data_IF_087533619821
#
_entry.id   IF_087533619821
#
_cell.length_a   1.000
_cell.length_b   1.000
_cell.length_c   1.000
_cell.angle_alpha   90.00
_cell.angle_beta   90.00
_cell.angle_gamma   90.00
#
_symmetry.space_group_name_H-M   'P 1'
#
loop_
_entity.id
_entity.type
_entity.pdbx_description
1 polymer ?
#
# COMPACT_ATOMS: atom_id res chain seq x y z
N UNK A 1 3.61 -68.65 3.83
CA UNK A 1 3.55 -67.52 3.47
C UNK A 1 2.61 -67.14 3.10
N UNK A 2 1.72 -66.15 3.42
CA UNK A 2 0.64 -65.86 2.86
C UNK A 2 0.81 -64.44 2.16
N UNK A 3 0.62 -63.76 0.79
CA UNK A 3 1.24 -62.20 0.78
C UNK A 3 -0.23 -61.15 0.92
N UNK A 4 -0.13 -60.33 1.36
CA UNK A 4 -0.90 -59.39 2.24
C UNK A 4 -1.25 -58.38 1.10
N UNK A 5 -2.44 -58.18 1.19
CA UNK A 5 -3.48 -57.59 0.80
C UNK A 5 -3.61 -56.15 0.67
N UNK A 6 -3.07 -55.61 -0.32
CA UNK A 6 -3.02 -54.08 -1.06
C UNK A 6 -4.72 -53.59 -0.50
N UNK A 7 -4.55 -52.35 0.56
CA UNK A 7 -5.62 -51.75 0.69
C UNK A 7 -5.72 -50.38 0.05
N UNK A 8 -7.04 -50.26 -0.81
CA UNK A 8 -7.00 -49.33 -1.89
C UNK A 8 -7.24 -48.01 -1.53
N UNK A 9 -6.35 -46.96 -1.42
CA UNK A 9 -6.92 -45.88 -0.01
C UNK A 9 -7.60 -44.87 -1.19
N UNK A 10 -9.00 -44.79 -0.72
CA UNK A 10 -10.50 -44.03 -1.11
C UNK A 10 -9.50 -42.42 -0.91
N UNK A 11 -9.39 -41.75 -1.83
CA UNK A 11 -9.49 -39.95 -2.23
C UNK A 11 -10.43 -39.44 -1.62
N UNK A 12 -10.22 -39.06 -0.47
CA UNK A 12 -11.43 -37.57 0.16
C UNK A 12 -10.65 -36.45 0.30
N UNK A 13 -10.72 -35.77 -0.28
CA UNK A 13 -10.20 -34.26 -0.60
C UNK A 13 -10.13 -33.39 0.87
N UNK A 14 -8.85 -33.44 1.39
CA UNK A 14 -8.37 -32.87 2.73
C UNK A 14 -8.28 -31.43 2.78
N UNK A 15 -8.84 -30.53 3.40
CA UNK A 15 -8.66 -29.35 3.90
C UNK A 15 -8.60 -29.55 5.62
N UNK A 16 -7.68 -30.44 5.54
CA UNK A 16 -7.69 -30.31 7.47
C UNK A 16 -6.08 -30.70 7.86
N UNK A 17 -4.98 -30.17 6.75
CA UNK A 17 -4.08 -30.54 7.33
C UNK A 17 -3.01 -29.73 7.76
N UNK A 18 -3.45 -28.31 8.04
CA UNK A 18 -2.74 -27.19 8.67
C UNK A 18 -2.95 -26.55 9.83
N UNK A 19 -3.84 -27.43 10.60
CA UNK A 19 -3.85 -27.08 12.19
C UNK A 19 -2.93 -28.19 12.63
N UNK A 20 -1.96 -29.20 12.13
CA UNK A 20 -1.18 -29.99 12.81
C UNK A 20 0.10 -29.42 13.80
N UNK A 21 -0.01 -28.50 13.88
CA UNK A 21 1.27 -28.17 14.84
C UNK A 21 1.23 -28.03 15.80
N UNK A 22 0.17 -27.99 16.31
CA UNK A 22 -0.43 -27.77 18.36
C UNK A 22 -1.20 -28.74 18.66
N UNK A 23 -0.68 -30.00 18.49
CA UNK A 23 -1.65 -31.03 19.04
C UNK A 23 -1.94 -30.95 20.68
N UNK A 24 -3.13 -30.20 20.65
CA UNK A 24 -4.37 -30.41 21.48
C UNK A 24 -5.27 -28.94 21.63
N UNK A 25 -4.63 -28.00 20.49
CA UNK A 25 -5.21 -26.73 20.46
C UNK A 25 -5.97 -26.38 20.14
N UNK A 26 -7.37 -26.19 20.34
CA UNK A 26 -8.64 -25.42 19.97
C UNK A 26 -8.44 -24.58 19.20
N UNK A 27 -8.87 -24.51 17.78
CA UNK A 27 -8.58 -23.15 16.84
C UNK A 27 -9.48 -22.26 17.70
N UNK A 28 -9.04 -20.60 17.52
CA UNK A 28 -9.76 -19.11 18.00
C UNK A 28 -11.28 -19.43 17.64
N UNK A 29 -12.13 -18.99 18.33
CA UNK A 29 -13.72 -19.69 17.92
C UNK A 29 -14.34 -18.78 18.78
N UNK A 30 -15.58 -18.33 19.18
CA UNK A 30 -16.58 -18.08 19.16
C UNK A 30 -18.07 -18.40 18.66
N UNK A 31 -18.30 -19.99 18.49
CA UNK A 31 -19.47 -20.30 17.84
C UNK A 31 -20.92 -19.34 18.66
N UNK A 32 -20.63 -19.42 19.89
CA UNK A 32 -22.31 -18.62 20.73
C UNK A 32 -22.26 -17.51 20.59
N UNK A 33 -21.73 -16.37 19.63
CA UNK A 33 -21.69 -15.15 19.31
C UNK A 33 -22.00 -15.08 17.90
N UNK A 34 -21.55 -16.16 17.12
CA UNK A 34 -21.91 -16.20 15.72
C UNK A 34 -23.14 -16.49 15.78
N UNK A 35 -24.10 -17.51 16.14
CA UNK A 35 -25.09 -17.53 16.52
C UNK A 35 -26.27 -16.33 16.87
N UNK A 36 -25.70 -15.67 17.75
CA UNK A 36 -26.17 -14.10 18.44
C UNK A 36 -26.34 -13.62 16.99
N UNK A 37 -24.59 -13.35 16.70
CA UNK A 37 -24.85 -12.39 15.84
C UNK A 37 -25.74 -12.67 14.52
N UNK A 38 -26.07 -13.69 13.92
CA UNK A 38 -26.89 -14.75 12.26
C UNK A 38 -28.18 -13.92 13.06
N UNK A 39 -28.86 -14.77 14.28
CA UNK A 39 -30.07 -14.69 14.93
C UNK A 39 -30.72 -13.56 14.99
N UNK A 40 -29.42 -11.90 15.51
CA UNK A 40 -30.20 -11.22 15.73
C UNK A 40 -30.42 -10.24 14.26
N UNK A 41 -29.45 -10.67 13.17
CA UNK A 41 -29.50 -10.08 11.09
C UNK A 41 -31.00 -10.90 10.82
N UNK A 42 -31.20 -11.96 11.19
CA UNK A 42 -33.05 -12.25 10.95
C UNK A 42 -34.21 -11.78 11.64
N UNK A 43 -33.64 -10.82 13.00
CA UNK A 43 -34.75 -10.57 13.51
C UNK A 43 -34.79 -9.00 13.47
N UNK A 44 -33.85 -8.32 13.29
CA UNK A 44 -33.43 -6.76 13.12
C UNK A 44 -33.15 -5.93 11.77
N UNK A 45 -33.37 -5.66 10.96
CA UNK A 45 -33.13 -5.17 9.94
C UNK A 45 -31.92 -3.91 9.93
N UNK A 46 -31.93 -3.16 11.04
CA UNK A 46 -30.57 -2.33 11.77
C UNK A 46 -29.25 -3.12 12.26
N UNK A 47 -29.47 -4.76 12.38
CA UNK A 47 -28.79 -4.94 13.02
C UNK A 47 -27.64 -5.70 11.36
N UNK A 48 -28.37 -5.75 10.38
CA UNK A 48 -27.79 -6.25 9.11
C UNK A 48 -27.30 -4.77 9.24
N UNK A 49 -27.55 -3.90 9.21
CA UNK A 49 -26.74 -2.72 8.40
C UNK A 49 -25.03 -2.38 9.50
N UNK A 50 -25.66 -2.46 10.37
CA UNK A 50 -24.17 -2.30 11.52
C UNK A 50 -23.46 -3.58 10.99
N UNK A 51 -24.23 -4.79 10.92
CA UNK A 51 -22.63 -5.52 10.59
C UNK A 51 -22.24 -6.24 9.45
N UNK A 52 -23.08 -5.61 8.25
CA UNK A 52 -22.74 -5.88 6.68
C UNK A 52 -21.48 -5.44 6.32
N UNK A 53 -20.98 -4.60 6.47
CA UNK A 53 -19.53 -3.59 6.45
C UNK A 53 -18.58 -4.35 7.40
N UNK A 54 -18.47 -5.07 8.52
CA UNK A 54 -17.43 -5.42 9.84
C UNK A 54 -17.74 -6.72 9.03
N UNK A 55 -18.83 -7.78 8.69
CA UNK A 55 -18.05 -9.14 8.32
C UNK A 55 -18.08 -9.49 7.29
N UNK A 56 -17.34 -10.80 6.66
CA UNK A 56 -17.97 -11.68 5.38
C UNK A 56 -18.38 -13.24 5.68
N UNK A 57 -18.55 -14.14 4.71
CA UNK A 57 -18.56 -15.19 4.77
C UNK A 57 -17.86 -16.34 5.95
N UNK A 58 -16.35 -15.58 5.27
CA UNK A 58 -15.40 -16.50 5.73
C UNK A 58 -14.88 -16.02 7.40
N UNK A 59 -15.53 -14.94 7.72
CA UNK A 59 -15.02 -14.84 9.16
C UNK A 59 -15.63 -16.07 10.34
N UNK A 60 -16.75 -16.68 9.93
CA UNK A 60 -17.75 -17.20 10.69
C UNK A 60 -16.78 -19.27 10.81
N UNK A 61 -16.94 -19.32 11.93
CA UNK A 61 -16.10 -20.54 12.30
C UNK A 61 -16.64 -22.16 11.57
N UNK A 62 -18.17 -21.86 11.76
CA UNK A 62 -19.12 -23.23 11.54
C UNK A 62 -19.37 -23.15 10.24
N UNK A 63 -19.30 -23.94 9.67
CA UNK A 63 -19.67 -24.04 7.98
C UNK A 63 -21.48 -23.33 8.09
N UNK A 64 -22.22 -24.10 8.57
CA UNK A 64 -23.68 -23.31 8.37
C UNK A 64 -24.03 -22.19 8.08
N UNK A 65 -23.34 -21.81 9.05
CA UNK A 65 -23.03 -20.12 9.76
C UNK A 65 -22.55 -19.42 8.33
N UNK A 66 -21.29 -19.61 7.66
CA UNK A 66 -21.03 -19.18 6.66
C UNK A 66 -22.23 -19.25 5.50
N UNK A 67 -22.91 -20.84 5.51
CA UNK A 67 -23.72 -20.60 4.43
C UNK A 67 -24.86 -19.57 4.97
N UNK A 68 -25.12 -19.58 6.07
CA UNK A 68 -26.26 -18.81 6.25
C UNK A 68 -26.37 -17.20 5.92
N UNK A 69 -24.89 -16.97 6.13
CA UNK A 69 -24.19 -15.40 6.35
C UNK A 69 -24.87 -15.13 4.63
N UNK A 70 -24.42 -15.94 3.90
CA UNK A 70 -24.05 -15.64 2.75
C UNK A 70 -25.32 -15.74 1.96
N UNK A 71 -26.40 -16.27 2.66
CA UNK A 71 -27.71 -16.30 2.02
C UNK A 71 -28.16 -14.48 2.45
N UNK A 72 -27.72 -14.40 3.81
CA UNK A 72 -28.38 -12.75 3.94
C UNK A 72 -27.56 -11.63 3.50
N UNK A 73 -26.05 -12.25 2.65
CA UNK A 73 -25.49 -10.92 1.89
C UNK A 73 -26.38 -10.99 0.49
N UNK A 74 -26.40 -11.80 0.31
CA UNK A 74 -27.02 -12.58 -1.64
C UNK A 74 -29.27 -11.72 -1.40
N UNK A 75 -29.32 -11.78 -0.35
CA UNK A 75 -31.31 -10.82 0.10
C UNK A 75 -30.53 -9.36 0.41
N UNK A 76 -29.38 -8.86 0.89
CA UNK A 76 -28.99 -7.92 1.39
C UNK A 76 -28.35 -7.12 -0.14
N UNK A 77 -27.60 -7.61 -0.57
CA UNK A 77 -27.23 -7.02 -2.44
C UNK A 77 -28.89 -6.67 -3.38
N UNK A 78 -30.11 -8.03 -3.45
CA UNK A 78 -31.20 -7.94 -3.98
C UNK A 78 -32.00 -6.65 -3.42
N UNK A 79 -31.78 -6.35 -2.50
CA UNK A 79 -32.79 -5.02 -1.74
C UNK A 79 -33.93 -5.97 -0.95
N UNK A 80 -33.71 -7.26 -0.55
CA UNK A 80 -34.80 -8.31 -0.32
C UNK A 80 -34.89 -8.03 1.31
N UNK A 81 -36.33 -8.10 1.88
CA UNK A 81 -36.01 -8.60 3.22
C UNK A 81 -35.87 -9.36 3.90
N UNK A 82 -35.22 -9.15 5.07
CA UNK A 82 -34.39 -10.37 5.67
C UNK A 82 -34.83 -10.54 6.64
N UNK A 83 -35.48 -11.77 6.59
CA UNK A 83 -35.96 -12.60 7.94
C UNK A 83 -35.51 -14.42 7.68
N UNK A 84 -36.26 -14.93 8.80
CA UNK A 84 -36.35 -16.26 8.91
C UNK A 84 -36.78 -16.70 7.90
N UNK A 85 -37.80 -16.74 6.94
CA UNK A 85 -38.51 -17.05 5.75
C UNK A 85 -38.01 -16.40 4.39
N UNK A 86 -37.79 -15.59 4.75
CA UNK A 86 -36.62 -15.23 3.24
C UNK A 86 -35.65 -16.07 3.32
N UNK A 87 -34.60 -15.52 4.35
CA UNK A 87 -33.37 -16.45 4.62
C UNK A 87 -33.66 -18.28 4.12
N UNK A 88 -34.89 -19.04 5.04
CA UNK A 88 -35.12 -20.02 4.57
C UNK A 88 -35.14 -20.74 3.14
N UNK A 89 -35.62 -19.62 2.43
CA UNK A 89 -36.26 -19.67 1.09
C UNK A 89 -34.99 -19.77 0.01
N UNK A 90 -33.85 -18.77 0.44
CA UNK A 90 -32.60 -18.50 -0.24
C UNK A 90 -31.86 -19.51 0.00
N UNK A 91 -31.85 -20.15 0.91
CA UNK A 91 -30.90 -21.50 1.25
C UNK A 91 -31.49 -22.73 1.06
N UNK A 92 -32.77 -22.78 0.35
CA UNK A 92 -33.91 -23.79 -0.86
C UNK A 92 -33.28 -23.35 -1.67
N UNK A 93 -33.17 -22.25 -2.37
CA UNK A 93 -32.86 -22.14 -3.42
C UNK A 93 -31.45 -22.34 -4.04
N UNK A 94 -30.36 -22.30 -2.87
CA UNK A 94 -29.04 -22.57 -3.05
C UNK A 94 -28.99 -23.86 -2.98
N UNK A 95 -29.82 -24.69 -2.43
CA UNK A 95 -29.77 -26.11 -1.70
C UNK A 95 -29.03 -26.54 -0.89
N UNK A 96 -28.59 -25.08 -0.25
CA UNK A 96 -28.13 -25.19 1.06
C UNK A 96 -28.72 -25.27 2.60
N UNK A 97 -30.20 -25.47 2.60
CA UNK A 97 -30.89 -25.68 3.53
C UNK A 97 -30.67 -26.92 4.60
N UNK A 98 -30.52 -27.89 4.22
CA UNK A 98 -30.00 -29.17 4.44
C UNK A 98 -29.08 -29.47 5.47
N UNK A 99 -27.51 -28.79 4.78
CA UNK A 99 -26.38 -28.50 5.10
C UNK A 99 -26.63 -27.61 6.14
N UNK A 100 -27.33 -26.51 6.57
CA UNK A 100 -27.20 -25.72 7.84
C UNK A 100 -27.66 -26.19 8.76
N UNK A 101 -28.64 -27.33 8.83
CA UNK A 101 -29.54 -27.80 9.81
C UNK A 101 -31.18 -27.50 9.63
N UNK A 102 -31.22 -27.65 8.18
CA UNK A 102 -32.74 -27.05 8.24
C UNK A 102 -33.73 -25.64 9.05
N UNK A 103 -35.00 -25.74 8.78
CA UNK A 103 -35.47 -24.22 9.45
C UNK A 103 -35.32 -24.26 10.82
N UNK A 104 -35.35 -25.06 11.25
CA UNK A 104 -35.46 -25.84 12.83
C UNK A 104 -34.21 -25.09 13.13
N UNK A 105 -33.10 -25.07 12.86
CA UNK A 105 -31.98 -24.61 13.23
C UNK A 105 -31.85 -23.24 13.56
N UNK A 106 -33.00 -22.34 11.94
CA UNK A 106 -32.63 -21.04 11.83
C UNK A 106 -33.72 -20.57 12.79
N UNK A 107 -34.62 -21.10 13.22
CA UNK A 107 -35.98 -20.80 14.41
C UNK A 107 -34.75 -20.67 15.78
N UNK A 108 -33.82 -21.98 15.96
CA UNK A 108 -32.94 -21.82 16.83
C UNK A 108 -32.36 -20.98 17.20
N UNK A 109 -31.70 -20.55 16.31
CA UNK A 109 -30.95 -19.49 16.04
C UNK A 109 -32.04 -17.95 16.22
N UNK A 110 -33.04 -17.68 15.79
CA UNK A 110 -33.84 -16.25 16.39
C UNK A 110 -33.89 -16.70 17.75
N UNK A 111 -34.16 -17.33 18.60
CA UNK A 111 -34.66 -17.93 19.77
C UNK A 111 -33.33 -17.67 20.58
N UNK A 112 -32.11 -17.35 20.58
CA UNK A 112 -31.32 -17.34 21.23
C UNK A 112 -31.00 -15.89 21.54
N UNK A 113 -31.74 -15.32 20.44
CA UNK A 113 -31.58 -13.68 20.57
C UNK A 113 -32.05 -12.84 21.48
N UNK A 114 -31.67 -12.51 22.66
CA UNK A 114 -32.71 -11.92 23.33
C UNK A 114 -32.24 -9.89 23.40
N UNK A 115 -31.65 -9.35 22.84
CA UNK A 115 -31.22 -8.03 22.54
C UNK A 115 -30.29 -8.04 20.94
N UNK A 116 -30.46 -7.22 19.91
CA UNK A 116 -29.66 -6.91 19.40
C UNK A 116 -28.61 -5.85 19.37
N UNK A 117 -28.93 -5.12 20.68
CA UNK A 117 -28.19 -3.71 21.14
C UNK A 117 -26.54 -3.79 21.25
N UNK A 118 -26.42 -5.18 20.59
CA UNK A 118 -24.65 -5.49 20.94
C UNK A 118 -23.59 -6.05 19.73
N UNK A 119 -24.29 -5.68 18.93
CA UNK A 119 -24.30 -6.77 17.52
C UNK A 119 -23.39 -6.42 16.76
N UNK A 120 -22.72 -5.20 16.95
CA UNK A 120 -21.64 -4.54 16.83
C UNK A 120 -20.51 -5.13 17.12
N UNK A 121 -20.35 -5.21 18.83
CA UNK A 121 -19.19 -5.33 19.32
C UNK A 121 -19.17 -7.46 19.43
N UNK A 122 -20.05 -8.17 19.16
CA UNK A 122 -20.54 -9.64 19.10
C UNK A 122 -19.73 -9.57 17.76
N UNK A 123 -19.86 -8.76 16.88
CA UNK A 123 -19.55 -9.04 15.26
C UNK A 123 -17.96 -8.67 15.39
N UNK A 124 -17.44 -7.76 16.14
CA UNK A 124 -15.73 -7.44 16.24
C UNK A 124 -14.97 -8.53 17.15
N UNK A 125 -15.81 -9.42 17.53
CA UNK A 125 -15.44 -10.23 19.00
C UNK A 125 -14.89 -11.35 17.39
N UNK A 126 -15.93 -11.69 16.70
CA UNK A 126 -15.96 -12.78 15.71
C UNK A 126 -14.58 -12.69 14.54
N UNK A 127 -15.07 -11.34 14.28
CA UNK A 127 -13.73 -11.11 13.33
C UNK A 127 -12.40 -10.69 13.99
N UNK A 128 -11.96 -10.81 15.29
CA UNK A 128 -10.95 -11.03 16.11
C UNK A 128 -10.36 -12.42 15.83
N UNK A 129 -11.43 -13.78 16.25
CA UNK A 129 -11.15 -14.36 16.22
C UNK A 129 -10.98 -15.42 14.90
N UNK A 130 -11.17 -14.66 13.45
CA UNK A 130 -10.99 -15.17 12.58
C UNK A 130 -9.52 -14.66 12.28
N UNK A 131 -9.00 -13.46 12.44
CA UNK A 131 -7.87 -12.55 12.27
C UNK A 131 -6.84 -13.85 12.98
N UNK A 132 -6.73 -14.26 14.75
CA UNK A 132 -6.01 -15.07 15.02
C UNK A 132 -5.92 -16.58 14.43
N UNK A 133 -6.97 -17.05 13.27
CA UNK A 133 -7.22 -17.93 12.75
C UNK A 133 -6.43 -18.02 11.82
N UNK A 134 -6.11 -16.68 10.91
CA UNK A 134 -5.45 -16.32 9.83
C UNK A 134 -4.22 -16.35 10.42
N UNK A 135 -3.78 -15.74 11.44
CA UNK A 135 -2.32 -15.70 11.98
C UNK A 135 -1.98 -16.79 12.11
N UNK A 136 -3.15 -18.02 12.69
CA UNK A 136 -2.23 -19.13 13.11
C UNK A 136 -1.76 -20.24 11.26
N UNK A 137 -2.76 -19.72 10.78
CA UNK A 137 -2.63 -20.44 8.79
C UNK A 137 -1.28 -19.75 8.64
N UNK A 138 -1.31 -18.69 8.60
CA UNK A 138 0.16 -18.16 7.61
C UNK A 138 1.03 -18.52 8.39
N UNK A 139 0.96 -18.22 9.89
CA UNK A 139 2.36 -18.97 10.59
C UNK A 139 2.49 -20.27 10.71
N UNK A 140 2.06 -21.09 10.55
CA UNK A 140 2.03 -22.37 9.77
C UNK A 140 2.62 -22.40 8.24
N UNK A 141 1.97 -22.07 7.68
CA UNK A 141 2.57 -22.16 5.92
C UNK A 141 4.26 -21.59 6.17
N UNK A 142 4.06 -20.39 6.70
CA UNK A 142 5.64 -19.85 6.86
C UNK A 142 6.64 -20.98 7.50
N UNK A 143 6.44 -21.67 8.58
CA UNK A 143 7.10 -22.65 9.92
C UNK A 143 7.47 -23.56 8.31
N UNK A 144 6.69 -24.33 7.47
CA UNK A 144 6.63 -25.60 6.58
C UNK A 144 7.61 -25.27 5.09
N UNK A 145 7.36 -23.66 5.08
CA UNK A 145 7.88 -23.25 3.37
C UNK A 145 9.60 -23.24 4.06
N UNK A 146 9.56 -22.65 5.53
CA UNK A 146 11.31 -22.20 6.20
C UNK A 146 12.36 -23.34 6.65
N UNK A 147 11.39 -24.91 6.28
CA UNK A 147 11.87 -26.22 6.42
C UNK A 147 12.04 -26.59 5.00
N UNK A 148 12.11 -26.30 3.97
CA UNK A 148 12.34 -26.24 2.13
C UNK A 148 13.34 -25.46 1.76
N UNK A 149 14.39 -26.61 1.96
CA UNK A 149 15.60 -26.17 1.53
C UNK A 149 15.90 -25.39 0.20
N UNK A 150 14.79 -25.93 -0.77
CA UNK A 150 14.58 -25.55 -2.02
C UNK A 150 13.71 -23.82 -2.14
N UNK A 151 13.53 -23.36 -1.16
CA UNK A 151 12.89 -22.02 -0.88
C UNK A 151 14.06 -20.99 -0.77
N UNK A 152 14.24 -19.72 -1.31
CA UNK A 152 14.64 -18.86 -1.15
C UNK A 152 14.13 -18.20 0.09
N UNK A 153 15.00 -17.71 0.54
CA UNK A 153 15.06 -16.75 2.41
C UNK A 153 14.03 -15.23 2.06
N UNK A 154 14.31 -14.89 0.83
CA UNK A 154 13.93 -13.48 0.50
C UNK A 154 12.69 -13.31 -0.12
N UNK A 155 12.41 -14.52 -1.25
CA UNK A 155 11.51 -14.89 -1.51
C UNK A 155 9.81 -15.38 -0.08
N UNK A 156 10.65 -16.13 0.76
CA UNK A 156 9.94 -16.33 1.88
C UNK A 156 9.54 -15.45 2.35
N UNK A 157 10.69 -14.39 3.21
CA UNK A 157 9.97 -13.14 3.90
C UNK A 157 9.19 -12.20 2.86
N UNK A 158 9.26 -11.95 1.86
CA UNK A 158 8.58 -10.99 0.67
C UNK A 158 7.01 -12.14 0.39
N UNK A 159 6.83 -13.33 0.51
CA UNK A 159 5.55 -13.84 0.61
C UNK A 159 4.70 -13.84 1.93
N UNK A 160 5.57 -13.79 3.02
CA UNK A 160 5.66 -13.83 4.41
C UNK A 160 5.06 -12.38 5.06
N UNK A 161 5.66 -11.43 4.41
CA UNK A 161 4.48 -9.73 4.77
C UNK A 161 3.68 -9.40 4.13
N UNK A 162 3.90 -10.21 3.04
CA UNK A 162 2.65 -9.86 1.56
C UNK A 162 1.55 -10.69 2.31
N UNK A 163 1.47 -11.79 2.96
CA UNK A 163 0.03 -12.49 3.59
C UNK A 163 0.32 -12.21 5.18
N UNK A 164 0.62 -11.35 5.42
CA UNK A 164 0.17 -10.92 7.06
C UNK A 164 -0.04 -9.25 6.63
N UNK A 165 0.42 -8.40 5.45
CA UNK A 165 -0.40 -7.15 4.90
C UNK A 165 -1.87 -7.22 4.49
N UNK A 166 -2.12 -8.36 3.85
CA UNK A 166 -3.74 -9.05 3.76
C UNK A 166 -4.78 -9.04 4.78
N UNK A 167 -3.65 -9.60 5.64
CA UNK A 167 -5.09 -9.52 6.58
C UNK A 167 -4.79 -8.29 7.04
N UNK A 168 -4.12 -7.62 7.60
CA UNK A 168 -3.78 -6.05 7.80
C UNK A 168 -5.33 -5.11 6.77
N UNK A 169 -4.83 -5.24 5.77
CA UNK A 169 -6.02 -4.67 5.19
C UNK A 169 -7.14 -4.54 4.72
N UNK A 170 -7.63 -6.28 4.94
CA UNK A 170 -8.61 -6.72 4.54
C UNK A 170 -9.73 -6.55 5.73
N UNK A 171 -9.44 -5.91 7.01
CA UNK A 171 -9.54 -5.84 7.88
C UNK A 171 -10.12 -5.00 9.07
N UNK A 172 -9.08 -3.59 8.43
CA UNK A 172 -8.94 -2.35 8.23
C UNK A 172 -10.16 -1.66 7.41
N UNK A 173 -11.28 -1.49 7.35
CA UNK A 173 -12.04 -0.62 6.99
C UNK A 173 -12.06 0.70 7.73
N UNK A 174 -11.63 1.58 7.62
CA UNK A 174 -11.60 2.55 8.14
C UNK A 174 -13.22 2.95 8.56
N UNK A 175 -13.73 3.47 9.66
CA UNK A 175 -14.83 3.99 9.81
C UNK A 175 -14.91 4.75 8.77
N UNK A 176 -16.57 4.88 8.39
CA UNK A 176 -16.88 6.16 7.54
C UNK A 176 -17.17 7.19 8.65
N UNK A 177 -16.56 8.49 8.29
CA UNK A 177 -16.70 10.00 9.17
C UNK A 177 -17.67 10.31 8.81
N UNK A 178 -18.41 10.67 10.02
CA UNK A 178 -19.36 11.65 9.63
C UNK A 178 -19.19 13.15 9.05
N UNK A 179 -19.57 13.47 7.68
CA UNK A 179 -19.64 14.89 7.60
C UNK A 179 -19.34 16.12 8.50
N UNK A 180 -19.90 16.07 8.84
CA UNK A 180 -20.18 17.05 10.44
C UNK A 180 -18.78 17.17 11.33
N UNK A 181 -18.07 15.42 11.49
CA UNK A 181 -16.82 15.31 12.34
C UNK A 181 -15.87 16.08 11.14
N UNK A 182 -15.93 15.51 10.04
CA UNK A 182 -14.78 16.18 8.54
C UNK A 182 -14.95 17.98 8.33
N UNK A 183 -15.91 18.49 8.15
CA UNK A 183 -16.34 19.51 8.46
C UNK A 183 -15.55 20.36 9.72
N UNK A 184 -15.54 19.58 10.93
CA UNK A 184 -15.42 20.51 11.78
C UNK A 184 -13.76 20.12 11.75
N UNK A 185 -12.91 19.36 11.70
CA UNK A 185 -11.49 18.55 11.51
C UNK A 185 -10.94 19.92 9.69
N UNK A 186 -11.70 19.66 9.22
CA UNK A 186 -11.17 20.65 7.80
C UNK A 186 -11.47 22.37 8.34
N UNK A 187 -12.19 23.17 8.72
CA UNK A 187 -12.08 24.57 9.28
C UNK A 187 -10.89 24.80 10.44
N UNK A 188 -10.68 23.79 11.33
CA UNK A 188 -9.41 23.71 11.94
C UNK A 188 -8.41 23.80 11.17
N UNK A 189 -8.45 23.03 10.27
CA UNK A 189 -7.01 23.04 9.31
C UNK A 189 -7.13 23.80 8.56
N UNK A 190 -8.15 24.51 7.71
CA UNK A 190 -8.06 25.82 7.36
C UNK A 190 -7.69 27.01 8.28
N UNK A 191 -7.99 27.16 9.01
CA UNK A 191 -7.71 28.21 10.24
C UNK A 191 -6.31 28.37 10.74
N UNK A 192 -5.39 26.76 10.93
CA UNK A 192 -4.11 26.25 10.99
C UNK A 192 -3.46 27.04 9.94
N UNK A 193 -3.87 27.06 8.62
CA UNK A 193 -3.07 27.27 7.40
C UNK A 193 -3.21 28.98 7.53
N UNK A 194 -4.10 29.37 7.18
CA UNK A 194 -5.08 30.86 7.57
C UNK A 194 -3.60 32.00 8.71
N UNK A 195 -3.06 31.15 9.68
CA UNK A 195 -2.07 31.79 10.45
C UNK A 195 -1.10 31.24 10.51
N UNK A 196 -0.51 30.81 9.34
CA UNK A 196 1.18 30.53 8.69
C UNK A 196 1.28 31.61 8.33
N UNK A 197 2.19 32.09 8.04
CA UNK A 197 2.78 32.36 6.66
C UNK A 197 3.97 31.81 5.92
N UNK A 198 3.75 31.72 4.80
CA UNK A 198 4.07 30.71 3.87
C UNK A 198 2.89 29.77 2.71
N UNK A 199 3.78 28.85 2.88
CA UNK A 199 2.81 27.52 2.17
C UNK A 199 2.50 26.45 2.80
N UNK A 200 1.41 26.21 2.30
CA UNK A 200 0.01 24.76 3.12
C UNK A 200 0.92 23.80 3.16
N UNK A 201 1.57 23.35 1.68
CA UNK A 201 2.54 22.14 2.01
C UNK A 201 4.24 21.89 2.27
N UNK A 202 4.74 21.43 1.83
CA UNK A 202 6.13 21.26 1.75
C UNK A 202 6.71 21.88 0.79
N UNK A 203 7.91 22.81 0.80
CA UNK A 203 7.88 23.79 -0.09
C UNK A 203 9.06 22.81 -0.94
N UNK A 204 8.63 23.21 -2.33
CA UNK A 204 9.77 22.68 -3.10
C UNK A 204 11.49 23.08 -3.22
N UNK A 205 11.35 24.43 -3.06
CA UNK A 205 12.53 25.30 -3.10
C UNK A 205 12.42 25.74 -4.49
N UNK A 206 11.50 25.36 -5.67
CA UNK A 206 11.57 26.40 -6.59
C UNK A 206 10.19 27.22 -6.83
N UNK A 207 10.64 28.22 -7.02
CA UNK A 207 9.53 29.48 -6.58
C UNK A 207 8.04 29.32 -7.49
N UNK A 208 8.35 29.27 -8.30
CA UNK A 208 7.19 28.73 -9.51
C UNK A 208 6.90 27.91 -9.19
N UNK A 209 7.15 26.53 -9.14
CA UNK A 209 6.39 25.09 -8.28
C UNK A 209 5.10 25.77 -7.35
N UNK A 210 6.12 26.33 -6.19
CA UNK A 210 5.28 26.60 -4.53
C UNK A 210 4.62 27.32 -5.17
N UNK A 211 4.46 28.65 -6.28
CA UNK A 211 3.17 29.17 -6.27
C UNK A 211 2.01 28.39 -7.27
N UNK A 212 2.44 27.79 -8.05
CA UNK A 212 1.35 26.52 -8.42
C UNK A 212 1.11 26.22 -7.68
N UNK A 213 1.50 24.88 -6.34
CA UNK A 213 0.95 23.82 -5.84
C UNK A 213 0.95 24.47 -4.54
N UNK A 214 1.30 25.53 -4.15
CA UNK A 214 1.06 25.63 -2.51
C UNK A 214 2.19 24.69 -1.78
N UNK A 215 2.97 24.55 -2.28
CA UNK A 215 3.92 23.16 -1.75
C UNK A 215 3.21 21.29 -1.88
N UNK A 216 4.01 20.74 -1.72
CA UNK A 216 3.69 19.36 -1.83
C UNK A 216 2.66 19.29 -0.58
N UNK A 217 1.29 18.93 -0.97
CA UNK A 217 0.39 18.74 0.08
C UNK A 217 0.41 17.17 1.01
N UNK A 218 0.37 17.12 2.05
CA UNK A 218 0.15 15.87 2.66
C UNK A 218 -0.72 14.66 1.97
N UNK A 219 -0.21 13.24 1.92
CA UNK A 219 -0.91 12.50 0.97
C UNK A 219 -1.34 12.33 -0.40
N UNK A 220 -0.52 13.54 -0.90
CA UNK A 220 -0.38 13.29 -2.85
C UNK A 220 0.71 12.15 -2.87
N UNK A 221 0.26 11.85 -4.05
CA UNK A 221 1.97 10.83 -4.60
C UNK A 221 1.31 11.77 -6.17
N UNK A 222 3.17 12.72 -5.93
CA UNK A 222 3.47 13.09 -7.40
C UNK A 222 4.11 12.48 -8.56
N UNK A 223 4.09 12.48 -9.90
CA UNK A 223 4.76 11.91 -10.39
C UNK A 223 5.55 13.15 -11.05
N UNK A 224 7.14 12.85 -11.41
CA UNK A 224 7.99 14.06 -12.39
C UNK A 224 8.45 12.89 -13.66
N UNK A 225 7.78 12.61 -14.52
CA UNK A 225 8.35 12.25 -15.41
C UNK A 225 9.54 12.79 -17.10
N UNK A 226 10.29 11.73 -17.01
CA UNK A 226 11.15 12.38 -18.73
C UNK A 226 11.98 11.19 -19.05
N UNK A 227 12.08 11.87 -20.02
CA UNK A 227 13.41 10.69 -21.08
C UNK A 227 14.18 10.74 -20.44
N UNK A 228 15.26 9.50 -20.68
CA UNK A 228 16.69 9.56 -20.04
C UNK A 228 17.70 10.73 -20.64
N UNK A 229 18.20 11.17 -19.42
CA UNK A 229 19.14 12.54 -19.87
C UNK A 229 18.59 14.37 -19.91
N UNK A 230 17.48 13.93 -19.51
CA UNK A 230 16.85 14.97 -19.02
C UNK A 230 16.98 15.70 -17.91
N UNK A 231 17.68 14.77 -16.91
CA UNK A 231 17.81 15.58 -15.95
C UNK A 231 17.01 15.10 -14.57
N UNK A 232 16.03 14.21 -14.72
CA UNK A 232 14.77 13.89 -13.38
C UNK A 232 15.70 13.84 -12.07
N UNK A 233 17.12 12.93 -11.80
CA UNK A 233 17.64 12.32 -10.74
C UNK A 233 17.96 13.86 -10.38
N UNK A 234 18.63 14.77 -10.95
CA UNK A 234 19.22 15.86 -10.50
C UNK A 234 18.20 16.76 -10.16
N UNK A 235 17.17 17.25 -11.12
CA UNK A 235 16.27 17.83 -10.60
C UNK A 235 15.67 18.10 -8.57
N UNK A 236 15.26 16.26 -8.71
CA UNK A 236 14.89 15.88 -7.42
C UNK A 236 15.68 15.50 -6.51
N UNK A 237 16.95 15.67 -6.90
CA UNK A 237 18.05 15.73 -5.80
C UNK A 237 18.21 17.45 -5.45
N UNK A 238 18.35 18.05 -6.20
CA UNK A 238 18.41 19.57 -5.64
C UNK A 238 17.04 19.74 -5.19
N UNK A 239 15.65 19.37 -5.07
CA UNK A 239 14.49 19.62 -4.34
C UNK A 239 14.33 19.11 -3.38
N UNK A 240 15.25 18.13 -3.03
CA UNK A 240 15.53 17.13 -1.80
C UNK A 240 16.86 17.96 -0.66
N UNK A 241 17.72 17.95 -1.40
CA UNK A 241 18.66 19.21 -1.16
C UNK A 241 17.88 20.35 -0.12
N UNK A 242 17.40 21.14 -1.57
CA UNK A 242 16.77 22.64 -0.92
C UNK A 242 15.48 22.30 0.19
N UNK A 243 14.83 21.16 0.18
CA UNK A 243 13.75 20.72 1.43
C UNK A 243 14.52 20.51 2.86
N UNK A 244 15.53 19.59 2.84
CA UNK A 244 16.65 19.05 3.77
C UNK A 244 17.30 20.21 4.58
N UNK A 245 18.12 20.86 3.89
CA UNK A 245 19.07 21.80 3.91
C UNK A 245 18.68 23.43 4.23
N UNK A 246 17.90 23.80 3.52
CA UNK A 246 16.82 25.06 3.44
C UNK A 246 16.13 25.42 4.39
N UNK A 247 15.44 24.26 4.67
CA UNK A 247 13.86 24.20 5.01
C UNK A 247 14.23 23.32 6.16
N UNK A 248 14.94 22.57 6.88
CA UNK A 248 15.40 21.24 7.68
C UNK A 248 14.30 20.71 7.69
N UNK A 249 13.32 20.51 6.52
CA UNK A 249 12.47 19.41 6.86
C UNK A 249 13.29 17.72 6.27
N UNK A 250 12.90 16.62 7.28
CA UNK A 250 13.52 15.19 6.86
C UNK A 250 12.87 14.62 5.54
N UNK A 251 13.75 14.48 4.93
CA UNK A 251 13.15 13.71 3.72
C UNK A 251 14.39 12.50 3.60
N UNK A 252 13.27 11.59 3.19
CA UNK A 252 13.83 10.32 2.71
C UNK A 252 14.03 10.33 1.25
N UNK A 253 14.98 9.80 0.65
CA UNK A 253 15.43 9.27 -0.72
C UNK A 253 15.73 7.96 -0.97
N UNK A 254 14.87 7.36 -1.69
CA UNK A 254 15.07 5.89 -2.20
C UNK A 254 15.59 6.10 -3.92
N UNK A 255 16.57 5.54 -3.89
CA UNK A 255 17.65 5.25 -5.43
C UNK A 255 17.96 4.14 -5.41
N UNK A 256 17.26 3.35 -6.71
CA UNK A 256 17.34 2.42 -7.54
C UNK A 256 18.06 2.13 -8.33
N UNK A 257 18.52 3.45 -9.21
CA UNK A 257 19.42 3.41 -10.08
C UNK A 257 20.56 4.02 -9.79
N UNK A 258 21.14 4.54 -8.83
CA UNK A 258 22.19 5.42 -8.72
C UNK A 258 22.82 5.16 -6.72
N UNK A 259 24.01 4.59 -6.47
CA UNK A 259 24.54 4.38 -5.23
C UNK A 259 24.32 5.50 -4.68
N UNK A 260 24.19 5.92 -2.88
CA UNK A 260 24.26 7.00 -2.12
C UNK A 260 25.29 7.93 -2.04
N UNK A 261 26.57 6.72 -2.45
CA UNK A 261 27.75 7.77 -2.56
C UNK A 261 27.94 8.92 -3.57
N UNK A 262 27.39 8.34 -4.79
CA UNK A 262 27.05 8.75 -6.13
C UNK A 262 26.34 9.96 -5.80
N UNK A 263 25.04 10.14 -5.56
CA UNK A 263 24.23 10.86 -4.97
C UNK A 263 24.69 12.25 -4.32
N UNK A 264 25.31 11.74 -3.19
CA UNK A 264 26.25 12.77 -2.11
C UNK A 264 27.20 12.89 -3.29
N UNK A 265 27.66 13.02 -4.14
CA UNK A 265 29.20 13.45 -4.58
C UNK A 265 28.65 14.67 -5.37
N UNK A 266 26.97 13.93 -6.57
CA UNK A 266 26.53 15.12 -7.40
C UNK A 266 25.81 16.31 -6.01
N UNK A 267 25.22 16.37 -5.27
CA UNK A 267 24.94 17.10 -3.90
C UNK A 267 26.20 17.89 -3.73
N UNK A 268 27.26 17.47 -3.43
CA UNK A 268 28.58 18.14 -3.12
C UNK A 268 29.40 18.66 -4.44
N UNK A 269 29.54 18.40 -5.34
CA UNK A 269 29.39 19.19 -6.90
C UNK A 269 28.36 20.44 -6.74
N UNK A 270 27.23 20.40 -6.32
CA UNK A 270 25.90 21.23 -6.78
C UNK A 270 26.67 22.46 -5.49
N UNK A 271 26.71 21.88 -4.18
CA UNK A 271 26.59 22.56 -3.43
C UNK A 271 27.87 23.84 -3.34
N UNK A 272 29.30 23.26 -3.38
CA UNK A 272 30.33 23.64 -3.60
C UNK A 272 30.78 24.44 -4.91
N UNK A 273 30.02 23.85 -6.15
CA UNK A 273 30.92 24.37 -7.28
C UNK A 273 31.55 24.04 -8.19
N UNK A 274 32.26 22.81 -7.03
CA UNK A 274 34.05 22.26 -7.51
C UNK A 274 32.89 21.49 -9.10
N UNK A 275 33.83 21.05 -9.90
CA UNK A 275 34.00 20.42 -11.01
C UNK A 275 33.95 19.12 -10.32
N UNK A 276 32.75 18.18 -11.15
CA UNK A 276 32.43 16.92 -10.59
C UNK A 276 33.22 15.59 -10.68
N UNK A 277 34.63 16.10 -12.06
CA UNK A 277 35.28 15.26 -12.97
C UNK A 277 36.38 15.21 -11.61
N UNK A 278 37.13 16.44 -11.03
CA UNK A 278 37.83 16.66 -10.15
C UNK A 278 37.62 15.81 -8.63
N UNK A 279 36.04 16.04 -8.44
CA UNK A 279 35.55 15.14 -7.10
C UNK A 279 35.73 13.72 -7.23
N UNK A 280 35.75 13.34 -8.47
CA UNK A 280 35.81 11.79 -8.61
C UNK A 280 36.71 11.23 -8.71
N UNK A 281 37.96 12.41 -9.27
CA UNK A 281 39.16 11.85 -9.23
C UNK A 281 40.27 12.48 -8.62
N UNK A 282 39.96 12.95 -7.32
CA UNK A 282 40.85 13.26 -6.29
C UNK A 282 41.48 14.51 -5.91
N UNK A 283 41.15 14.89 -7.65
CA UNK A 283 42.36 16.18 -7.88
C UNK A 283 42.33 17.51 -7.17
N UNK A 284 41.76 17.44 -6.44
CA UNK A 284 41.60 18.89 -6.09
C UNK A 284 42.79 19.91 -5.13
N UNK A 285 42.76 20.80 -5.46
CA UNK A 285 44.09 22.33 -5.00
C UNK A 285 43.45 22.16 -3.48
N UNK A 286 44.33 22.88 -2.80
CA UNK A 286 44.45 23.13 -1.32
C UNK A 286 43.37 24.43 -1.11
N UNK A 287 43.35 25.05 -2.00
CA UNK A 287 41.77 26.13 -1.65
C UNK A 287 40.36 25.38 -1.84
N UNK A 288 40.18 24.24 -2.63
CA UNK A 288 39.37 23.11 -3.22
C UNK A 288 38.81 22.22 -2.31
N UNK A 289 39.53 21.75 -1.13
CA UNK A 289 39.57 21.42 -0.02
C UNK A 289 39.02 22.23 1.02
N UNK A 290 39.19 23.28 1.47
CA UNK A 290 39.10 24.66 1.91
C UNK A 290 37.45 24.85 1.69
N UNK A 291 37.35 25.12 0.43
CA UNK A 291 36.06 25.31 0.22
C UNK A 291 34.90 24.31 0.49
N UNK A 292 35.95 22.77 0.01
CA UNK A 292 34.84 21.60 0.26
C UNK A 292 34.45 21.27 1.75
N UNK A 293 35.43 21.43 2.78
CA UNK A 293 35.07 21.56 4.03
C UNK A 293 33.92 22.94 4.58
N UNK A 294 33.75 23.63 4.08
CA UNK A 294 33.43 24.90 4.51
C UNK A 294 31.83 24.29 3.93
N UNK A 295 31.66 24.33 2.83
CA UNK A 295 30.31 23.86 2.36
C UNK A 295 29.40 22.93 2.43
N UNK A 296 30.55 21.99 2.78
CA UNK A 296 29.85 20.52 2.89
C UNK A 296 29.14 20.44 4.79
N UNK A 297 29.29 21.65 5.42
CA UNK A 297 28.86 21.23 7.03
C UNK A 297 27.73 21.27 7.03
N UNK A 298 26.64 21.88 5.71
CA UNK A 298 25.64 22.49 5.72
C UNK A 298 24.50 20.84 5.11
N UNK A 299 25.34 20.35 4.67
CA UNK A 299 25.05 19.14 4.14
C UNK A 299 25.21 17.81 5.07
N UNK A 300 26.04 18.22 5.80
CA UNK A 300 26.33 17.04 7.04
C UNK A 300 24.88 16.63 7.88
N UNK A 301 24.77 18.17 8.27
CA UNK A 301 23.41 18.48 9.19
C UNK A 301 22.72 18.09 8.50
N UNK A 302 21.94 18.12 7.48
CA UNK A 302 21.01 18.44 6.98
C UNK A 302 20.02 17.12 7.40
N UNK A 303 18.81 16.61 7.51
CA UNK A 303 18.15 15.54 7.48
C UNK A 303 17.42 15.40 6.20
N UNK A 304 18.59 14.62 5.62
CA UNK A 304 18.26 13.63 4.43
C UNK A 304 19.05 12.25 4.73
N UNK A 305 18.07 11.35 4.67
CA UNK A 305 17.91 10.01 4.58
C UNK A 305 18.12 9.28 3.12
N UNK A 306 19.15 8.67 2.84
CA UNK A 306 19.30 8.05 1.18
C UNK A 306 19.36 6.69 1.42
N UNK A 307 18.52 5.63 0.87
CA UNK A 307 18.43 4.16 0.72
C UNK A 307 19.02 3.92 -0.81
N UNK A 308 19.76 3.23 -0.87
CA UNK A 308 20.08 2.88 -2.47
C UNK A 308 19.94 0.97 -2.40
N UNK A 309 19.32 0.75 -1.82
CA UNK A 309 18.47 -0.88 -2.07
C UNK A 309 18.10 -1.06 -3.35
N UNK A 310 19.26 -2.06 -4.10
CA UNK A 310 18.77 -2.10 -5.79
C UNK A 310 17.41 -3.21 -5.30
N UNK A 311 16.76 -3.31 -6.48
CA UNK A 311 15.61 -4.03 -6.82
C UNK A 311 14.10 -3.85 -5.39
N UNK A 312 14.26 -2.74 -4.93
CA UNK A 312 13.57 -2.81 -3.77
C UNK A 312 11.77 -3.24 -4.27
N UNK A 313 11.23 -3.98 -3.35
CA UNK A 313 9.94 -4.73 -3.27
C UNK A 313 8.90 -3.45 -2.56
N UNK A 314 7.77 -3.31 -3.48
CA UNK A 314 6.69 -2.26 -2.87
C UNK A 314 6.84 -2.65 -1.42
N UNK A 315 6.77 -4.09 -1.13
CA UNK A 315 6.53 -3.70 0.65
C UNK A 315 7.85 -3.24 1.72
N UNK A 316 9.18 -3.84 0.63
CA UNK A 316 10.20 -3.74 1.49
C UNK A 316 9.98 -1.90 1.58
N UNK A 317 9.46 -1.10 0.28
CA UNK A 317 9.89 0.56 0.32
C UNK A 317 8.88 0.96 1.64
N UNK A 318 8.23 0.52 2.04
CA UNK A 318 6.61 0.42 3.16
C UNK A 318 7.30 0.11 4.53
N UNK A 319 8.08 -0.79 4.56
CA UNK A 319 8.87 -1.14 6.08
C UNK A 319 9.78 0.18 6.37
N UNK A 320 10.33 -0.20 5.42
CA UNK A 320 11.45 1.51 5.35
C UNK A 320 11.31 2.35 5.78
N UNK A 321 9.95 3.35 4.85
CA UNK A 321 9.36 4.28 5.17
C UNK A 321 8.76 4.51 6.57
N UNK A 322 7.98 3.47 7.03
CA UNK A 322 7.54 3.68 8.68
C UNK A 322 7.99 3.56 9.21
N UNK A 323 9.39 2.87 9.19
CA UNK A 323 10.54 3.17 10.14
C UNK A 323 11.41 4.17 10.36
N UNK A 324 11.48 5.07 9.46
CA UNK A 324 12.06 6.04 9.20
C UNK A 324 10.98 7.15 9.06
N UNK A 325 10.00 7.10 9.00
CA UNK A 325 8.48 7.85 9.73
C UNK A 325 9.12 7.97 11.29
N UNK A 326 8.39 6.95 11.56
CA UNK A 326 8.77 6.76 13.45
C UNK A 326 9.67 6.91 13.87
N UNK A 327 11.14 7.40 13.29
CA UNK A 327 12.67 7.12 14.41
C UNK A 327 13.14 8.62 13.61
N UNK A 328 12.73 9.35 12.48
CA UNK A 328 13.13 10.39 11.81
C UNK A 328 12.32 11.68 11.57
N UNK A 329 10.50 11.32 11.78
CA UNK A 329 9.72 11.91 11.39
C UNK A 329 9.47 12.60 10.43
N UNK A 330 10.46 11.51 9.08
CA UNK A 330 9.97 12.19 7.81
C UNK A 330 8.62 12.80 7.23
N UNK A 331 8.72 13.42 6.58
CA UNK A 331 8.26 14.43 5.89
C UNK A 331 7.65 14.48 4.46
N UNK A 332 8.91 13.69 3.55
CA UNK A 332 8.99 13.50 2.28
C UNK A 332 9.34 12.29 1.73
N UNK A 333 9.32 11.77 0.84
CA UNK A 333 9.82 10.36 0.31
C UNK A 333 9.95 10.95 -1.35
N UNK A 334 10.89 10.49 -1.36
CA UNK A 334 11.36 10.87 -2.97
C UNK A 334 11.94 9.15 -3.38
N UNK A 335 11.24 8.30 -4.72
CA UNK A 335 11.58 7.50 -4.98
C UNK A 335 12.23 7.60 -6.73
N UNK A 336 13.13 7.40 -6.40
CA UNK A 336 13.95 7.28 -7.99
C UNK A 336 14.69 5.93 -8.84
N UNK A 337 13.60 4.83 -9.56
CA UNK A 337 12.61 5.27 -10.29
C UNK A 337 12.00 4.31 -10.44
N UNK A 338 10.49 4.09 -10.54
CA UNK A 338 9.20 3.66 -10.52
C UNK A 338 9.16 2.13 -11.08
N UNK A 339 9.65 2.44 -12.31
CA UNK A 339 9.78 1.39 -12.96
C UNK A 339 11.38 -0.05 -13.12
N UNK A 340 11.78 0.57 -11.51
CA UNK A 340 13.46 -0.64 -11.43
C UNK A 340 12.38 -1.21 -9.78
N UNK A 341 11.31 -0.86 -9.01
CA UNK A 341 10.91 -1.59 -8.04
C UNK A 341 9.95 -2.82 -8.67
N UNK A 342 9.90 -3.61 -7.64
CA UNK A 342 8.97 -4.78 -7.67
C UNK A 342 8.11 -5.12 -7.17
N UNK A 343 7.00 -5.85 -7.39
CA UNK A 343 6.12 -6.61 -6.37
C UNK A 343 6.55 -7.71 -5.45
N UNK A 344 7.86 -7.82 -5.75
CA UNK A 344 8.28 -9.48 -4.47
C UNK A 344 8.14 -10.93 -5.96
N UNK A 345 8.78 -12.08 -5.41
CA UNK A 345 9.12 -12.96 -6.70
C UNK A 345 7.66 -13.80 -6.91
N UNK A 346 6.58 -14.10 -6.05
CA UNK A 346 5.47 -14.86 -5.60
C UNK A 346 4.82 -14.55 -7.24
N UNK A 347 5.08 -13.20 -7.57
CA UNK A 347 3.71 -13.02 -9.00
C UNK A 347 4.63 -12.42 -10.20
N UNK A 348 5.59 -14.35 -10.48
CA UNK A 348 6.34 -13.62 -12.05
C UNK A 348 5.45 -13.79 -13.12
N UNK A 349 4.53 -13.73 -13.13
CA UNK A 349 3.57 -14.32 -14.36
C UNK A 349 3.18 -12.85 -15.08
N UNK A 350 2.95 -11.87 -14.39
CA UNK A 350 2.27 -10.71 -14.98
C UNK A 350 2.81 -10.05 -15.83
N UNK A 351 1.80 -9.11 -16.86
CA UNK A 351 2.48 -7.90 -17.58
C UNK A 351 2.88 -6.88 -16.69
N UNK A 352 3.87 -6.39 -17.34
CA UNK A 352 4.58 -5.41 -16.68
C UNK A 352 4.03 -3.61 -16.47
N UNK A 353 3.06 -3.81 -17.28
CA UNK A 353 1.80 -3.07 -16.50
C UNK A 353 1.00 -3.04 -15.49
N UNK A 354 0.83 -4.21 -15.04
CA UNK A 354 -0.06 -4.63 -14.09
C UNK A 354 0.87 -4.62 -12.87
N UNK A 355 2.02 -4.57 -13.20
CA UNK A 355 3.20 -4.65 -11.81
C UNK A 355 3.17 -3.22 -11.94
N UNK A 356 3.44 -2.13 -12.81
CA UNK A 356 3.10 -1.08 -12.30
C UNK A 356 2.09 -0.25 -11.69
N UNK A 357 1.44 -0.96 -12.11
CA UNK A 357 -0.04 -0.10 -11.75
C UNK A 357 -0.18 -0.51 -10.29
N UNK A 358 0.07 -1.69 -9.90
CA UNK A 358 0.01 -2.71 -8.47
C UNK A 358 0.80 -1.55 -7.55
N UNK A 359 1.89 -1.08 -7.93
CA UNK A 359 3.14 -0.40 -7.55
C UNK A 359 2.16 0.98 -6.97
N UNK A 360 2.12 1.64 -8.33
CA UNK A 360 1.43 3.35 -8.34
C UNK A 360 0.28 2.99 -6.90
N UNK A 361 -0.61 2.05 -7.64
CA UNK A 361 -1.87 2.17 -5.95
C UNK A 361 -1.52 1.98 -4.47
N UNK A 362 0.10 1.33 -4.52
CA UNK A 362 0.08 0.70 -3.43
C UNK A 362 1.59 2.40 -2.57
N UNK A 363 2.13 2.88 -3.71
CA UNK A 363 2.23 4.31 -3.22
C UNK A 363 1.51 5.23 -2.90
N UNK A 364 0.20 5.54 -3.39
CA UNK A 364 -0.88 6.09 -3.15
C UNK A 364 -1.41 6.02 -1.91
N UNK A 365 -2.00 4.38 -1.74
CA UNK A 365 -1.88 4.02 -0.46
C UNK A 365 -1.11 4.18 0.71
N UNK A 366 0.19 4.36 0.43
CA UNK A 366 1.35 4.48 1.53
C UNK A 366 1.23 6.09 1.86
N UNK A 367 1.52 6.92 0.82
CA UNK A 367 0.94 8.39 0.81
C UNK A 367 -0.33 8.38 1.65
N UNK A 368 -0.98 8.03 1.50
CA UNK A 368 -2.16 8.06 2.36
C UNK A 368 -2.08 8.00 3.86
N UNK A 369 -1.09 6.50 4.36
CA UNK A 369 -1.54 5.78 5.33
C UNK A 369 -0.14 6.80 6.38
N UNK A 370 0.70 7.18 5.53
CA UNK A 370 1.93 7.69 6.57
C UNK A 370 1.57 9.10 6.70
N UNK A 371 0.38 9.75 5.78
CA UNK A 371 -0.02 11.23 6.11
C UNK A 371 1.26 12.15 5.28
N UNK A 372 2.47 11.93 4.31
CA UNK A 372 3.15 12.58 3.36
C UNK A 372 3.29 12.34 2.19
N UNK A 373 3.33 13.75 1.63
CA UNK A 373 3.86 13.07 -0.22
C UNK A 373 5.07 12.68 -0.59
N UNK A 374 4.66 11.60 -1.22
CA UNK A 374 5.25 10.52 -2.65
C UNK A 374 5.72 11.26 -3.47
N UNK A 375 7.03 11.65 -4.00
CA UNK A 375 7.52 12.00 -5.36
C UNK A 375 8.32 11.04 -5.72
N UNK A 376 7.35 10.33 -7.03
CA UNK A 376 7.91 9.40 -7.49
C UNK A 376 8.45 9.12 -9.23
N UNK A 377 10.08 9.03 -9.50
CA UNK A 377 10.14 9.48 -10.78
C UNK A 377 9.51 8.35 -11.48
N UNK A 378 9.69 8.72 -13.15
CA UNK A 378 9.12 7.86 -13.99
C UNK A 378 10.20 7.78 -15.43
N UNK A 379 9.65 7.25 -15.86
CA UNK A 379 10.55 7.23 -17.26
C UNK A 379 9.46 7.20 -18.70
N UNK A 380 9.92 8.28 -19.48
CA UNK A 380 8.55 8.17 -20.26
C UNK A 380 8.64 7.11 -21.61
N UNK A 381 8.04 6.83 -22.34
CA UNK A 381 7.80 6.02 -23.56
C UNK A 381 8.52 6.45 -24.18
N UNK A 382 9.42 5.83 -25.44
CA UNK A 382 10.41 6.20 -26.69
C UNK A 382 9.29 6.97 -27.52
N UNK A 383 8.29 6.03 -27.73
CA UNK A 383 7.26 7.22 -28.52
C UNK A 383 7.30 8.76 -28.33
N UNK A 384 7.52 9.48 -27.60
CA UNK A 384 8.08 10.88 -27.51
C UNK A 384 8.90 11.11 -28.52
N UNK A 385 10.27 10.28 -28.58
CA UNK A 385 11.17 10.74 -29.34
C UNK A 385 10.58 10.43 -30.85
N UNK A 386 9.66 9.57 -31.09
CA UNK A 386 9.50 9.71 -32.35
C UNK A 386 8.36 10.45 -33.31
N UNK A 387 8.37 11.03 -32.26
CA UNK A 387 6.96 12.38 -32.63
C UNK A 387 7.43 13.67 -33.03
N UNK A 388 6.70 13.88 -34.17
CA UNK A 388 6.86 14.98 -35.11
C UNK A 388 6.87 16.50 -34.18
N UNK A 389 7.40 17.56 -34.13
CA UNK A 389 7.27 19.21 -33.94
C UNK A 389 8.21 18.82 -32.72
N UNK A 390 7.64 20.16 -31.89
CA UNK A 390 8.05 19.78 -29.96
C UNK A 390 8.33 18.86 -29.36
N UNK A 391 8.23 17.84 -29.77
CA UNK A 391 8.44 16.16 -28.86
C UNK A 391 8.12 16.56 -27.34
N UNK A 392 7.05 17.54 -27.02
CA UNK A 392 6.55 17.51 -25.57
C UNK A 392 5.79 16.56 -25.57
N UNK A 393 6.59 16.43 -23.75
CA UNK A 393 5.53 14.81 -23.26
C UNK A 393 4.03 15.71 -23.01
N UNK A 394 3.13 14.48 -23.67
CA UNK A 394 2.01 14.36 -22.90
C UNK A 394 1.49 12.99 -21.90
N UNK A 395 0.25 13.06 -21.41
CA UNK A 395 0.22 12.03 -20.13
C UNK A 395 0.29 10.89 -21.16
N UNK A 396 -0.17 10.47 -21.76
CA UNK A 396 -0.37 9.62 -22.71
C UNK A 396 1.38 8.78 -23.24
N UNK A 397 1.97 9.56 -22.53
CA UNK A 397 3.14 9.11 -23.10
C UNK A 397 3.92 8.11 -21.70
N UNK A 398 3.65 8.29 -20.39
CA UNK A 398 3.23 7.54 -19.44
C UNK A 398 2.56 5.84 -19.32
N UNK A 399 2.78 5.49 -20.74
CA UNK A 399 1.82 4.42 -21.44
C UNK A 399 1.91 3.14 -21.00
N UNK A 400 3.35 2.80 -20.48
CA UNK A 400 3.70 1.53 -20.17
C UNK A 400 2.99 1.60 -18.25
N UNK A 401 1.89 2.66 -18.15
CA UNK A 401 1.47 2.62 -16.84
C UNK A 401 0.36 3.63 -17.16
N UNK A 402 -0.67 3.25 -17.86
CA UNK A 402 -2.07 3.72 -17.75
C UNK A 402 -2.67 3.94 -16.31
N UNK A 403 -2.03 3.20 -15.32
CA UNK A 403 -2.47 3.19 -14.18
C UNK A 403 -1.72 4.45 -13.27
N UNK A 404 -0.78 4.55 -13.61
CA UNK A 404 -0.30 5.85 -12.57
C UNK A 404 -0.56 7.43 -13.40
N UNK A 405 -1.29 6.95 -13.95
CA UNK A 405 -2.01 8.88 -14.37
C UNK A 405 -3.27 8.70 -13.53
N UNK A 406 -4.01 7.54 -13.45
CA UNK A 406 -5.32 7.48 -12.37
C UNK A 406 -4.72 7.81 -11.03
N UNK A 407 -4.07 7.00 -10.45
CA UNK A 407 -3.12 6.99 -9.27
C UNK A 407 -2.70 8.47 -8.70
N UNK A 408 -1.84 9.10 -9.52
CA UNK A 408 -1.24 10.23 -8.90
C UNK A 408 -2.04 11.52 -8.93
N UNK A 409 -2.23 12.61 -8.13
CA UNK A 409 -2.72 13.53 -7.72
C UNK A 409 -1.82 14.86 -8.71
N UNK A 410 -0.63 14.47 -8.91
CA UNK A 410 0.08 15.88 -9.75
C UNK A 410 1.04 14.53 -10.33
N UNK A 411 1.05 14.95 -11.90
CA UNK A 411 2.07 14.80 -12.66
C UNK A 411 2.41 15.94 -13.49
N UNK A 412 4.11 15.88 -13.31
CA UNK A 412 4.90 16.69 -14.06
C UNK A 412 5.94 16.18 -14.99
N UNK A 413 6.22 17.03 -15.97
CA UNK A 413 7.16 16.57 -17.10
C UNK A 413 8.56 17.44 -17.03
N UNK A 414 9.65 16.69 -17.04
CA UNK A 414 10.74 17.40 -17.59
C UNK A 414 11.11 17.35 -18.79
N UNK A 415 11.29 18.89 -19.52
CA UNK A 415 11.22 18.44 -21.22
C UNK A 415 12.74 19.57 -21.11
N UNK A 416 13.15 19.65 -21.90
CA UNK A 416 14.79 19.84 -22.16
C UNK A 416 14.47 20.36 -23.82
N UNK A 417 13.98 21.41 -24.51
CA UNK A 417 14.23 21.54 -25.83
C UNK A 417 15.99 22.18 -26.86
N UNK A 418 16.49 22.14 -26.36
CA UNK A 418 17.86 22.48 -26.64
C UNK A 418 18.54 20.59 -26.74
N UNK A 419 17.87 19.83 -25.72
CA UNK A 419 18.21 18.41 -26.00
C UNK A 419 17.88 17.66 -27.22
N UNK A 420 16.44 18.14 -28.02
CA UNK A 420 16.10 18.11 -29.15
C UNK A 420 16.84 18.84 -30.24
N UNK A 421 17.48 19.88 -30.22
CA UNK A 421 18.02 20.64 -31.10
C UNK A 421 16.62 22.11 -31.55
N UNK A 422 16.09 22.14 -30.60
CA UNK A 422 14.52 23.03 -30.63
C UNK A 422 15.13 24.08 -30.10
N UNK A 423 15.10 25.18 -31.45
CA UNK A 423 15.44 26.72 -30.89
C UNK A 423 14.77 27.61 -30.79
N UNK A 424 13.41 27.49 -31.14
CA UNK A 424 11.97 28.27 -30.68
C UNK A 424 11.23 27.60 -29.77
N UNK A 425 10.94 28.55 -28.55
CA UNK A 425 9.87 28.43 -27.97
C UNK A 425 8.50 28.69 -28.41
N UNK A 426 7.58 28.40 -28.89
CA UNK A 426 6.27 28.72 -28.50
C UNK A 426 5.81 28.53 -27.64
N UNK A 427 5.28 29.63 -26.63
CA UNK A 427 5.00 29.77 -25.55
C UNK A 427 3.47 29.56 -25.40
#
# INVERSE_FOLDING_TARGET
MKPFKKIDSVTSGNNSSVYSIQKGKIPPQAIDLEELVIGAMMIDKKGVDEVIDILHPEVFYKQSHKLIYSAILNLFEQQEPIDLKTVSFQLKKDANLNLVGGDIYLVELTQKVSSSAHIEFHSRIILQKFIQRKLIEISSEIIESSYDETTDVFDLLDSAESKIYDISQGNIKKNSQTAENLVIAAKKKIEEISKKEGLSGIPSGFNEIDKLTSGWQQSDLIIIAARPGMGKTAFTLSMARNISVENNIPVAFFSLEMSALQLITRLISSETGLNSEKLRTGKLEKFEWEQLNVKVSSLESAPLYIDDTPSLSIFELRAKARRLSSQYGIKLIVLDYLQLMTIGSSQKSGNREQEISTISRNLKALAKELDIPIIALSQLSRAVELRGGTKRPILSDLRESGAIEQDADIVSFLYRPEYYKIDEWDD
#
